data_IF_259442698267
#
_entry.id   IF_259442698267
#
_cell.length_a   1.000
_cell.length_b   1.000
_cell.length_c   1.000
_cell.angle_alpha   90.00
_cell.angle_beta   90.00
_cell.angle_gamma   90.00
#
_symmetry.space_group_name_H-M   'P 1'
#
loop_
_entity.id
_entity.type
_entity.pdbx_description
1 polymer ?
#
# COMPACT_ATOMS: atom_id res chain seq x y z
N UNK A 1 33.62 -4.77 -5.80
CA UNK A 1 33.03 -4.24 -4.91
C UNK A 1 33.80 -4.03 -3.59
N UNK A 2 34.50 -2.47 -3.62
CA UNK A 2 34.91 -2.61 -2.48
C UNK A 2 34.34 -2.50 -1.25
N UNK A 3 34.63 -3.33 -0.31
CA UNK A 3 33.53 -3.01 1.37
C UNK A 3 34.90 -2.17 2.10
N UNK A 4 33.83 -0.40 2.47
CA UNK A 4 34.48 0.02 3.62
C UNK A 4 34.46 -0.06 5.00
N UNK A 5 35.98 -0.06 5.35
CA UNK A 5 35.78 -0.69 6.66
C UNK A 5 34.86 0.05 7.90
N UNK A 6 33.88 -0.18 9.03
CA UNK A 6 33.35 0.37 9.74
C UNK A 6 33.97 0.77 10.61
N UNK A 7 34.10 2.48 10.51
CA UNK A 7 34.58 3.10 11.40
C UNK A 7 33.69 3.39 12.63
N UNK A 8 34.44 2.53 13.95
CA UNK A 8 33.23 2.63 15.23
C UNK A 8 32.96 4.18 15.90
N UNK A 9 31.81 4.62 15.61
CA UNK A 9 30.97 5.83 16.33
C UNK A 9 30.64 6.90 15.70
N UNK A 10 30.68 6.30 14.27
CA UNK A 10 29.70 6.99 12.69
C UNK A 10 28.77 6.64 12.55
N UNK A 11 27.29 7.52 13.29
CA UNK A 11 25.79 6.62 12.54
C UNK A 11 25.80 7.39 11.17
N UNK A 12 26.19 6.42 10.43
CA UNK A 12 26.38 6.66 9.15
C UNK A 12 24.47 6.82 8.42
N UNK A 13 23.96 7.90 8.00
CA UNK A 13 22.39 8.02 7.75
C UNK A 13 22.40 7.17 6.74
N UNK A 14 22.04 6.10 6.59
CA UNK A 14 21.82 5.07 4.90
C UNK A 14 20.60 6.12 4.64
N UNK A 15 20.81 6.73 3.20
CA UNK A 15 20.15 7.16 2.12
C UNK A 15 20.03 6.09 1.32
N UNK A 16 18.23 5.53 0.99
CA UNK A 16 18.10 5.09 0.83
C UNK A 16 17.19 5.64 -0.68
N UNK A 17 17.41 5.25 -2.49
CA UNK A 17 16.77 5.52 -3.39
C UNK A 17 15.67 5.02 -3.47
N UNK A 18 14.63 5.98 -3.84
CA UNK A 18 13.09 5.56 -4.04
C UNK A 18 12.76 6.92 -4.80
N UNK A 19 11.95 6.40 -5.77
CA UNK A 19 11.09 7.02 -6.62
C UNK A 19 9.82 6.80 -6.85
N UNK A 20 9.10 8.25 -7.35
CA UNK A 20 7.67 8.48 -7.41
C UNK A 20 7.03 8.14 -8.70
N UNK A 21 6.04 7.89 -8.87
CA UNK A 21 5.15 8.15 -9.95
C UNK A 21 5.42 8.97 -11.24
N UNK A 22 5.96 10.17 -10.62
CA UNK A 22 6.19 11.28 -11.51
C UNK A 22 7.86 10.87 -12.22
N UNK A 23 8.89 10.00 -11.76
CA UNK A 23 10.20 9.65 -12.53
C UNK A 23 10.30 8.48 -13.15
N UNK A 24 8.69 7.82 -12.99
CA UNK A 24 8.98 6.36 -13.61
C UNK A 24 7.45 6.55 -14.91
N UNK A 25 8.02 5.43 -15.38
CA UNK A 25 6.91 4.77 -16.41
C UNK A 25 6.47 4.10 -16.88
N UNK A 26 5.66 3.23 -16.96
CA UNK A 26 5.03 1.93 -17.18
C UNK A 26 6.11 1.42 -18.80
N UNK A 27 7.00 0.28 -18.95
CA UNK A 27 7.08 -0.37 -20.41
C UNK A 27 6.29 -0.52 -20.70
N UNK A 28 5.55 -0.46 -21.84
CA UNK A 28 4.34 -0.93 -23.00
C UNK A 28 5.03 -2.36 -23.16
N UNK A 29 3.92 -3.03 -23.09
CA UNK A 29 4.61 -4.72 -23.48
C UNK A 29 3.26 -5.56 -24.07
N UNK A 30 4.00 -6.34 -24.93
CA UNK A 30 2.60 -7.32 -25.62
C UNK A 30 1.91 -7.79 -24.82
N UNK A 31 0.55 -7.65 -24.87
CA UNK A 31 0.14 -9.12 -23.64
C UNK A 31 -1.55 -9.37 -24.88
N UNK A 32 -1.68 -10.45 -24.36
CA UNK A 32 -3.19 -11.42 -25.31
C UNK A 32 -4.21 -11.48 -24.09
N UNK A 33 -4.11 -10.90 -23.02
CA UNK A 33 -5.03 -10.79 -22.09
C UNK A 33 -6.11 -9.23 -22.58
N UNK A 34 -7.20 -9.98 -22.73
CA UNK A 34 -8.38 -8.96 -22.73
C UNK A 34 -8.72 -8.13 -21.46
N UNK A 35 -9.22 -6.71 -21.47
CA UNK A 35 -9.56 -6.34 -20.44
C UNK A 35 -10.59 -7.28 -19.30
N UNK A 36 -11.65 -7.39 -20.39
CA UNK A 36 -12.79 -7.87 -19.46
C UNK A 36 -12.43 -9.51 -19.17
N UNK A 37 -11.48 -10.07 -19.47
CA UNK A 37 -10.41 -11.62 -18.63
C UNK A 37 -9.55 -11.16 -17.76
N UNK A 38 -8.94 -10.11 -17.48
CA UNK A 38 -7.63 -9.94 -16.80
C UNK A 38 -8.12 -10.11 -15.07
N UNK A 39 -7.66 -11.10 -14.47
CA UNK A 39 -7.36 -11.26 -13.56
C UNK A 39 -6.90 -9.95 -12.59
N UNK A 40 -7.21 -9.39 -11.91
CA UNK A 40 -6.64 -8.23 -10.85
C UNK A 40 -6.48 -8.54 -9.46
N UNK A 41 -6.67 -10.25 -9.12
CA UNK A 41 -6.40 -10.58 -7.67
C UNK A 41 -5.01 -10.39 -7.41
N UNK A 42 -4.73 -9.68 -5.84
CA UNK A 42 -3.58 -9.26 -5.56
C UNK A 42 -3.50 -9.92 -3.82
N UNK A 43 -1.84 -10.18 -3.62
CA UNK A 43 -2.13 -10.42 -2.31
C UNK A 43 -1.30 -9.63 -1.42
N UNK A 44 -1.82 -8.32 -0.32
CA UNK A 44 -1.01 -7.38 0.63
C UNK A 44 -0.39 -7.91 1.43
N UNK A 45 -0.62 -8.99 2.33
CA UNK A 45 0.09 -9.77 3.08
C UNK A 45 -0.09 -11.57 2.75
N UNK A 46 0.98 -12.00 3.49
CA UNK A 46 1.24 -13.92 3.07
C UNK A 46 -0.64 -14.13 3.34
N UNK A 47 -1.63 -13.69 3.85
CA UNK A 47 -2.74 -13.98 4.71
C UNK A 47 -4.21 -13.21 4.01
N UNK A 48 -3.53 -11.89 3.54
CA UNK A 48 -4.68 -11.62 2.92
C UNK A 48 -4.69 -11.14 1.59
N UNK A 49 -5.23 -11.52 1.01
CA UNK A 49 -5.70 -11.62 -0.82
C UNK A 49 -6.82 -10.54 -0.88
N UNK A 50 -7.07 -9.70 -2.20
CA UNK A 50 -7.62 -9.00 -2.61
C UNK A 50 -8.46 -9.34 -4.22
N UNK A 51 -9.79 -8.88 -4.21
CA UNK A 51 -10.29 -8.92 -5.31
C UNK A 51 -9.81 -7.89 -6.26
N UNK A 52 -9.04 -6.68 -5.99
CA UNK A 52 -8.66 -5.58 -6.93
C UNK A 52 -7.63 -5.00 -5.91
N UNK A 53 -6.57 -4.73 -6.60
CA UNK A 53 -5.35 -4.29 -6.05
C UNK A 53 -5.48 -2.48 -5.86
N UNK A 54 -6.42 -2.29 -4.71
CA UNK A 54 -6.60 -0.64 -4.44
C UNK A 54 -7.08 -0.67 -2.77
N UNK A 55 -6.19 0.30 -2.08
CA UNK A 55 -6.10 0.19 -0.66
C UNK A 55 -6.46 1.35 -0.74
N UNK A 56 -8.06 1.85 0.42
CA UNK A 56 -7.73 3.17 1.17
C UNK A 56 -6.82 3.80 1.73
N UNK A 57 -6.14 4.97 1.78
CA UNK A 57 -5.37 5.58 2.74
C UNK A 57 -5.75 5.81 4.57
N UNK A 58 -5.07 5.39 5.26
CA UNK A 58 -5.23 5.78 6.58
C UNK A 58 -4.68 7.49 6.89
N UNK A 59 -5.88 7.69 6.70
CA UNK A 59 -5.39 9.38 6.68
C UNK A 59 -7.13 9.95 6.96
N UNK A 60 -7.03 10.75 8.09
CA UNK A 60 -8.44 11.53 8.73
C UNK A 60 -9.09 12.03 7.63
N UNK A 61 -10.32 12.21 8.04
CA UNK A 61 -11.80 12.29 6.66
C UNK A 61 -11.32 11.41 5.71
N UNK A 62 -10.28 10.26 5.41
CA UNK A 62 -10.46 9.83 4.16
C UNK A 62 -11.35 8.72 4.61
N UNK A 63 -10.22 7.33 5.51
CA UNK A 63 -10.81 5.80 5.33
C UNK A 63 -11.13 5.98 7.09
N UNK A 64 -12.50 6.20 7.13
CA UNK A 64 -13.33 5.40 8.50
C UNK A 64 -14.40 4.31 7.93
N UNK A 65 -15.32 3.73 9.13
CA UNK A 65 -15.90 2.66 8.68
C UNK A 65 -16.73 2.44 7.52
N UNK A 66 -17.31 4.02 7.28
CA UNK A 66 -18.37 3.81 6.06
C UNK A 66 -17.58 3.36 4.86
N UNK A 67 -16.06 4.02 4.95
CA UNK A 67 -15.23 4.17 3.42
C UNK A 67 -14.55 2.67 3.58
N UNK A 68 -14.01 2.17 4.58
CA UNK A 68 -13.22 0.31 4.67
C UNK A 68 -14.73 -0.41 4.15
N UNK A 69 -15.73 -0.31 4.33
CA UNK A 69 -17.05 -1.37 4.14
C UNK A 69 -17.34 -1.21 2.92
N UNK A 70 -17.32 0.32 2.27
CA UNK A 70 -17.40 0.46 0.63
C UNK A 70 -15.63 -0.22 0.10
N UNK A 71 -14.68 -0.29 0.47
CA UNK A 71 -13.73 -0.48 -0.43
C UNK A 71 -13.48 -2.03 -0.39
N UNK A 72 -14.18 -2.85 0.49
CA UNK A 72 -13.91 -4.85 1.06
C UNK A 72 -15.51 -4.70 0.09
N UNK A 73 -16.23 -4.31 -0.16
CA UNK A 73 -17.80 -4.71 -0.64
C UNK A 73 -17.44 -4.78 -2.08
N UNK A 74 -16.12 -3.67 -2.52
CA UNK A 74 -15.96 -3.28 -4.00
C UNK A 74 -14.35 -4.29 -4.41
N UNK A 75 -14.40 -5.20 -2.91
CA UNK A 75 -13.08 -6.22 -3.39
C UNK A 75 -11.39 -5.64 -3.22
N UNK A 76 -11.40 -4.20 -2.76
CA UNK A 76 -10.84 -4.36 -1.87
C UNK A 76 -10.16 -3.99 -0.69
N UNK A 77 -9.64 -2.85 -0.27
CA UNK A 77 -9.42 -2.58 1.87
C UNK A 77 -9.13 -1.33 1.97
N UNK A 78 -9.78 -0.99 3.23
CA UNK A 78 -9.66 0.26 3.48
C UNK A 78 -8.68 0.12 5.12
N UNK A 79 -7.72 0.90 5.41
CA UNK A 79 -7.21 0.91 6.36
C UNK A 79 -7.41 2.36 7.33
N UNK A 80 -7.69 2.22 8.43
CA UNK A 80 -8.50 3.02 9.33
C UNK A 80 -7.42 4.08 9.99
N UNK A 81 -7.43 5.25 9.83
CA UNK A 81 -6.78 6.15 10.40
C UNK A 81 -6.65 5.94 12.26
N UNK A 82 -5.82 6.53 12.86
CA UNK A 82 -5.38 6.34 14.19
C UNK A 82 -5.63 7.70 14.81
N UNK A 83 -6.49 8.64 14.20
CA UNK A 83 -6.65 9.89 14.63
C UNK A 83 -8.15 10.15 15.62
N UNK A 84 -7.95 9.27 16.39
CA UNK A 84 -9.21 8.97 17.13
C UNK A 84 -8.83 8.13 18.63
N UNK A 85 -9.51 8.90 19.56
CA UNK A 85 -9.44 7.57 20.59
C UNK A 85 -9.72 6.59 20.46
N UNK A 86 -9.01 5.99 21.61
CA UNK A 86 -9.03 3.89 21.65
C UNK A 86 -10.92 3.59 21.18
N UNK A 87 -12.11 4.16 22.00
CA UNK A 87 -12.72 3.65 22.05
C UNK A 87 -13.60 4.17 20.95
N UNK A 88 -13.52 5.69 20.60
CA UNK A 88 -14.47 5.71 19.20
C UNK A 88 -13.17 5.09 17.36
N UNK A 89 -12.05 4.86 17.68
CA UNK A 89 -11.20 4.01 16.99
C UNK A 89 -11.96 2.62 16.73
N UNK A 90 -12.24 1.85 18.21
CA UNK A 90 -12.78 0.28 18.21
C UNK A 90 -14.69 0.29 17.52
N UNK A 91 -14.42 1.37 17.74
CA UNK A 91 -15.99 1.34 17.24
C UNK A 91 -16.20 1.42 15.93
N UNK A 92 -15.19 1.96 15.24
CA UNK A 92 -15.16 1.82 13.70
C UNK A 92 -14.63 0.63 13.08
N UNK A 93 -13.93 -0.04 13.71
CA UNK A 93 -13.83 -1.84 13.25
C UNK A 93 -15.15 -2.45 13.80
#
# INVERSE_FOLDING_TARGET
MASVPAMKGICIMQIREALTFDDVLLVPAASKVLPATADTRTQVTQSIALNIPLLSSAMDTVTEAKMAITMAQAGGMGVIHRNLDVDRQAKQV
#
